data_IF_516218910197
#
_entry.id   IF_516218910197
#
_cell.length_a   1.000
_cell.length_b   1.000
_cell.length_c   1.000
_cell.angle_alpha   90.00
_cell.angle_beta   90.00
_cell.angle_gamma   90.00
#
_symmetry.space_group_name_H-M   'P 1'
#
loop_
_entity.id
_entity.type
_entity.pdbx_description
1 polymer ?
#
# COMPACT_ATOMS: atom_id res chain seq x y z
N UNK A 1 2.05 -18.05 11.34
CA UNK A 1 1.20 -17.12 11.99
C UNK A 1 0.62 -16.13 11.21
N UNK A 2 -0.42 -15.94 11.32
CA UNK A 2 -1.95 -15.06 10.74
C UNK A 2 -1.18 -13.45 10.88
N UNK A 3 -1.28 -12.61 9.75
CA UNK A 3 -1.01 -11.22 9.93
C UNK A 3 -1.91 -10.20 10.78
N UNK A 4 -1.60 -9.63 11.40
CA UNK A 4 -2.78 -8.63 12.11
C UNK A 4 -3.85 -8.15 11.15
N UNK A 5 -3.79 -7.60 9.86
CA UNK A 5 -3.95 -7.20 9.12
C UNK A 5 -4.43 -7.77 7.96
N UNK A 6 -4.15 -9.54 7.78
CA UNK A 6 -4.16 -10.61 6.91
C UNK A 6 -6.13 -9.85 6.19
N UNK A 7 -6.95 -9.88 7.14
CA UNK A 7 -8.58 -9.39 6.85
C UNK A 7 -8.28 -8.31 6.48
N UNK A 8 -7.47 -7.31 6.11
CA UNK A 8 -8.13 -6.27 5.87
C UNK A 8 -7.04 -6.09 4.37
N UNK A 9 -6.85 -6.71 4.01
CA UNK A 9 -6.71 -7.05 2.04
C UNK A 9 -7.54 -8.08 1.45
N UNK A 10 -7.92 -8.06 1.03
CA UNK A 10 -9.49 -8.86 0.14
C UNK A 10 -8.49 -9.48 -0.92
N UNK A 11 -9.09 -10.50 -1.37
CA UNK A 11 -8.38 -11.80 -1.59
C UNK A 11 -7.96 -11.88 -3.60
N UNK A 12 -8.59 -10.34 -3.42
CA UNK A 12 -8.54 -9.80 -5.08
C UNK A 12 -7.80 -9.15 -5.68
N UNK A 13 -6.56 -8.47 -4.21
CA UNK A 13 -5.87 -7.71 -4.24
C UNK A 13 -4.65 -8.09 -4.81
N UNK A 14 -4.38 -7.54 -6.15
CA UNK A 14 -2.98 -7.41 -7.06
C UNK A 14 -1.94 -6.56 -6.67
N UNK A 15 -2.05 -5.51 -6.09
CA UNK A 15 -1.64 -4.29 -6.10
C UNK A 15 -2.27 -3.39 -5.28
N UNK A 16 -1.04 -2.12 -5.05
CA UNK A 16 -1.48 -1.22 -4.39
C UNK A 16 -1.08 0.37 -4.39
N UNK A 17 -1.44 1.00 -4.10
CA UNK A 17 -0.85 2.44 -4.30
C UNK A 17 -0.99 3.49 -3.37
N UNK A 18 0.74 4.25 -2.94
CA UNK A 18 0.42 4.60 -1.72
C UNK A 18 -0.24 6.55 -1.47
N UNK A 19 -1.01 6.14 -0.76
CA UNK A 19 -1.18 7.79 -0.51
C UNK A 19 -0.90 8.46 0.63
N UNK A 20 -0.82 9.94 1.00
CA UNK A 20 -0.51 10.40 2.12
C UNK A 20 -1.14 12.02 1.86
N UNK A 21 -1.57 12.68 3.42
CA UNK A 21 -1.94 14.18 3.23
C UNK A 21 -0.74 15.17 4.01
N UNK A 22 -0.41 15.76 3.21
CA UNK A 22 0.71 16.85 3.73
C UNK A 22 -0.30 18.33 4.14
N UNK A 23 0.38 18.91 4.79
CA UNK A 23 -0.10 19.99 5.33
C UNK A 23 -1.58 20.10 5.90
N UNK A 24 -2.28 20.96 5.91
CA UNK A 24 -3.84 20.87 6.19
C UNK A 24 -4.52 19.92 5.39
N UNK A 25 -4.49 20.05 4.24
CA UNK A 25 -5.09 18.83 3.48
C UNK A 25 -5.17 18.45 1.97
N UNK A 26 -3.80 19.11 1.88
CA UNK A 26 -3.03 18.27 0.50
C UNK A 26 -2.65 16.62 0.38
N UNK A 27 -3.48 16.20 -0.48
CA UNK A 27 -3.08 15.08 -1.09
C UNK A 27 -2.23 14.50 -1.51
N UNK A 28 -1.62 13.87 -1.62
CA UNK A 28 -0.37 13.17 -2.11
C UNK A 28 -0.28 12.00 -2.69
N UNK A 29 -0.06 11.28 -3.82
CA UNK A 29 -0.76 10.01 -4.26
C UNK A 29 0.55 9.29 -5.22
N UNK A 30 1.19 8.29 -4.71
CA UNK A 30 1.85 7.76 -5.52
C UNK A 30 1.32 7.20 -7.25
N UNK A 31 2.28 6.65 -7.99
CA UNK A 31 2.08 5.78 -8.79
C UNK A 31 1.56 4.50 -8.40
N UNK A 32 0.81 3.83 -8.87
CA UNK A 32 0.20 2.61 -8.36
C UNK A 32 1.37 1.57 -9.19
N UNK A 33 1.26 0.88 -8.34
CA UNK A 33 2.17 -1.01 -8.06
C UNK A 33 1.37 -2.19 -8.31
N UNK A 34 1.24 -2.83 -8.98
CA UNK A 34 1.13 -4.41 -9.35
C UNK A 34 1.82 -5.08 -9.24
N UNK A 35 1.17 -6.52 -8.46
CA UNK A 35 2.55 -7.79 -8.43
C UNK A 35 2.28 -8.57 -9.35
N UNK A 36 3.25 -9.14 -10.26
CA UNK A 36 2.43 -10.59 -11.02
C UNK A 36 2.21 -11.45 -10.02
N UNK A 37 2.75 -11.92 -8.73
CA UNK A 37 2.00 -12.71 -7.83
C UNK A 37 1.00 -12.36 -7.22
N UNK A 38 0.23 -11.44 -7.20
CA UNK A 38 -1.01 -10.69 -6.80
C UNK A 38 -0.84 -10.90 -5.06
N UNK A 39 -1.99 -11.02 -4.75
CA UNK A 39 -2.24 -11.07 -3.41
C UNK A 39 -1.07 -11.34 -2.65
N UNK A 40 -0.30 -12.50 -2.83
CA UNK A 40 0.38 -13.52 -1.89
C UNK A 40 2.07 -12.04 -1.79
N UNK A 41 2.51 -11.63 -3.53
CA UNK A 41 3.44 -10.60 -2.94
C UNK A 41 2.80 -9.08 -1.80
N UNK A 42 1.29 -8.56 -2.22
CA UNK A 42 0.73 -7.91 -1.55
C UNK A 42 1.39 -7.43 0.07
N UNK A 43 0.68 -8.41 0.23
CA UNK A 43 0.77 -9.17 1.50
C UNK A 43 2.34 -9.48 2.27
N UNK A 44 2.81 -9.97 1.44
CA UNK A 44 4.27 -10.00 1.42
C UNK A 44 5.03 -8.62 1.62
N UNK A 45 4.78 -7.59 0.91
CA UNK A 45 5.42 -6.19 0.81
C UNK A 45 4.70 -5.61 1.96
N UNK A 46 3.55 -5.35 2.30
CA UNK A 46 3.18 -4.84 3.98
C UNK A 46 3.53 -5.60 4.89
N UNK A 47 3.83 -7.03 4.86
CA UNK A 47 4.05 -7.41 6.27
C UNK A 47 5.74 -7.36 6.05
N UNK A 48 6.53 -6.68 5.20
CA UNK A 48 7.71 -6.13 5.36
C UNK A 48 7.81 -4.46 5.98
N UNK A 49 7.02 -3.62 5.34
CA UNK A 49 6.61 -2.89 6.36
C UNK A 49 6.17 -3.02 7.39
N UNK A 50 5.38 -3.42 7.84
CA UNK A 50 5.02 -3.74 9.37
C UNK A 50 6.57 -4.02 10.50
N UNK A 51 7.78 -4.23 9.53
CA UNK A 51 8.54 -3.76 10.34
C UNK A 51 9.13 -2.63 10.45
N UNK A 52 8.82 -2.12 10.11
CA UNK A 52 9.16 -0.31 9.81
C UNK A 52 7.78 0.37 10.50
N UNK A 53 6.80 -0.01 11.09
CA UNK A 53 5.66 0.77 11.71
C UNK A 53 4.46 -0.12 11.86
N UNK A 54 3.09 0.36 11.70
CA UNK A 54 1.94 0.28 11.56
C UNK A 54 1.27 0.22 10.40
N UNK A 55 0.70 -0.85 10.07
CA UNK A 55 0.31 -1.76 9.09
C UNK A 55 -1.26 -2.43 9.45
N UNK A 56 -2.46 -1.92 9.06
CA UNK A 56 -3.72 -2.55 9.31
C UNK A 56 -4.39 -1.21 9.89
N UNK A 57 -5.99 -2.34 9.86
CA UNK A 57 -6.71 -1.17 10.20
C UNK A 57 -7.78 -0.14 8.73
N UNK A 58 -8.71 0.14 9.37
CA UNK A 58 -10.03 1.18 8.18
C UNK A 58 -8.55 2.62 8.35
N UNK A 59 -8.92 3.28 7.43
CA UNK A 59 -8.90 5.08 7.47
C UNK A 59 -10.32 5.57 8.31
N UNK A 60 -9.28 6.88 8.58
CA UNK A 60 -10.51 7.86 9.31
C UNK A 60 -10.04 8.98 9.05
N UNK A 61 -10.70 10.02 9.58
CA UNK A 61 -10.56 11.82 9.36
C UNK A 61 -8.95 11.56 10.16
N UNK A 62 -8.27 11.27 10.78
CA UNK A 62 -7.11 11.71 10.94
C UNK A 62 -6.12 10.78 10.77
N UNK A 63 -6.05 10.14 9.70
CA UNK A 63 -5.38 9.14 8.97
C UNK A 63 -4.30 9.72 7.97
N UNK A 64 -3.69 9.98 8.03
CA UNK A 64 -2.31 10.42 7.23
C UNK A 64 -1.73 10.11 6.19
N UNK A 65 -1.97 8.61 6.50
CA UNK A 65 -0.75 7.66 5.63
C UNK A 65 -1.80 6.38 5.44
N UNK A 66 -2.13 6.24 4.48
CA UNK A 66 -2.83 4.76 4.00
C UNK A 66 -2.13 4.12 2.84
N UNK A 67 -2.47 3.37 2.28
CA UNK A 67 -3.03 2.35 1.12
C UNK A 67 -4.02 2.46 0.32
N UNK A 68 -4.24 2.02 -1.13
CA UNK A 68 -5.43 2.02 -2.15
C UNK A 68 -5.02 0.84 -2.22
N UNK A 69 -6.12 -0.29 -1.77
CA UNK A 69 -5.87 -2.02 -2.51
C UNK A 69 -6.06 -2.16 -3.65
N UNK A 70 -5.51 -2.58 -4.96
CA UNK A 70 -6.11 -2.56 -6.53
C UNK A 70 -6.36 -3.78 -6.67
N UNK A 71 -7.04 -3.99 -7.39
CA UNK A 71 -7.19 -5.39 -8.22
C UNK A 71 -6.90 -5.78 -9.52
N UNK A 72 -6.81 -6.64 -10.27
CA UNK A 72 -6.02 -7.21 -11.48
C UNK A 72 -6.33 -5.93 -12.71
N UNK A 73 -7.69 -5.26 -12.60
CA UNK A 73 -7.82 -3.93 -13.27
C UNK A 73 -7.42 -2.95 -13.37
N UNK A 74 -6.86 -2.85 -11.83
CA UNK A 74 -6.46 -1.58 -11.48
C UNK A 74 -7.61 -0.74 -10.65
N UNK A 75 -8.70 -1.18 -10.08
CA UNK A 75 -9.73 -0.59 -9.45
C UNK A 75 -9.28 -0.56 -8.23
N UNK A 76 -9.52 0.45 -7.05
CA UNK A 76 -9.40 0.53 -5.94
C UNK A 76 -10.75 -0.26 -5.40
N UNK A 77 -10.05 -1.44 -4.59
CA UNK A 77 -11.08 -2.83 -3.84
C UNK A 77 -11.13 -2.39 -2.29
N UNK A 78 -10.47 -1.28 -1.84
CA UNK A 78 -10.00 -1.65 -0.27
C UNK A 78 -9.18 -0.31 0.01
N UNK A 79 -9.02 -0.09 1.13
CA UNK A 79 -7.73 0.82 1.96
C UNK A 79 -7.33 -0.10 3.28
N UNK A 80 -6.24 0.27 3.56
CA UNK A 80 -5.29 0.07 4.66
C UNK A 80 -4.61 1.07 5.03
N UNK A 81 -4.29 1.35 6.55
CA UNK A 81 -4.03 2.33 7.16
C UNK A 81 -2.53 1.73 7.60
N UNK A 82 -1.95 3.02 6.89
CA UNK A 82 -0.17 2.99 7.70
C UNK A 82 -0.16 4.30 8.63
N UNK A 83 1.30 3.89 9.28
CA UNK A 83 2.07 5.20 9.51
C UNK A 83 3.19 5.81 8.39
N UNK A 84 4.05 6.91 8.92
CA UNK A 84 4.72 7.64 8.64
C UNK A 84 6.01 6.24 8.07
N UNK A 85 6.25 5.71 9.05
CA UNK A 85 6.99 4.54 8.85
C UNK A 85 7.34 3.52 7.91
N UNK A 86 5.68 2.66 7.85
CA UNK A 86 5.76 2.12 6.80
C UNK A 86 5.53 2.34 5.79
N UNK A 87 4.69 4.06 5.36
CA UNK A 87 4.48 4.02 3.97
C UNK A 87 5.99 4.23 3.60
N UNK A 88 7.34 5.43 4.31
CA UNK A 88 8.37 5.68 3.81
C UNK A 88 9.09 4.03 3.27
N UNK A 89 8.80 3.35 3.97
CA UNK A 89 9.17 2.20 3.83
C UNK A 89 9.00 1.20 2.56
N UNK A 90 7.81 1.24 2.41
CA UNK A 90 6.90 0.94 1.03
C UNK A 90 7.56 1.62 -0.15
N UNK A 91 7.80 3.08 -0.25
CA UNK A 91 8.02 4.35 -1.15
C UNK A 91 9.34 3.86 -1.40
N UNK A 92 10.33 4.19 -0.51
CA UNK A 92 11.72 3.76 -0.93
C UNK A 92 12.28 2.47 -1.22
N UNK A 93 11.62 1.36 -0.60
CA UNK A 93 12.44 -0.10 -0.91
C UNK A 93 11.25 -0.50 -1.83
N UNK A 94 9.99 -0.37 -2.46
CA UNK A 94 9.37 -1.94 -2.86
C UNK A 94 8.84 -0.81 -4.72
N UNK A 95 8.45 0.54 -3.88
CA UNK A 95 7.73 1.16 -5.11
C UNK A 95 9.08 1.83 -5.59
N UNK A 96 10.15 1.53 -5.40
CA UNK A 96 11.38 2.01 -6.27
C UNK A 96 12.02 1.65 -7.99
N UNK A 97 10.49 0.76 -8.14
CA UNK A 97 10.78 0.25 -9.70
C UNK A 97 10.39 1.18 -11.09
N UNK A 98 12.28 1.92 -11.15
CA UNK A 98 12.24 2.02 -12.84
C UNK A 98 11.39 2.14 -13.39
N UNK A 99 10.86 2.56 -14.33
CA UNK A 99 10.16 2.45 -15.39
C UNK A 99 11.02 1.73 -16.46
N UNK A 100 10.91 0.60 -17.01
CA UNK A 100 11.59 0.04 -18.06
C UNK A 100 11.06 0.32 -19.27
N UNK A 101 11.53 1.14 -19.90
CA UNK A 101 10.68 2.22 -21.39
C UNK A 101 10.66 0.17 -22.31
N UNK A 102 9.68 0.22 -22.89
CA UNK A 102 9.64 -0.73 -24.10
C UNK A 102 10.89 -0.32 -24.94
N UNK A 103 12.18 -1.04 -25.04
CA UNK A 103 12.44 -0.86 -26.45
C UNK A 103 12.22 -1.40 -27.99
#
# INVERSE_FOLDING_TARGET
MALEFESDVPPETTGFMLCKIVGDDDLKIAEAVTFEKGRPAVMTTLNRASISGHVGGGIDGHTRFWADLLDADGDTIGEIRLDSGSWNALRTRWMRCSMQRPS
#
